data_IF_900528698816
#
_entry.id   IF_900528698816
#
_cell.length_a   1.000
_cell.length_b   1.000
_cell.length_c   1.000
_cell.angle_alpha   90.00
_cell.angle_beta   90.00
_cell.angle_gamma   90.00
#
_symmetry.space_group_name_H-M   'P 1'
#
loop_
_entity.id
_entity.type
_entity.pdbx_description
1 polymer ?
#
# COMPACT_ATOMS: atom_id res chain seq x y z
N UNK A 1 -14.99 7.79 -4.85
CA UNK A 1 -14.25 8.34 -5.95
C UNK A 1 -12.83 7.70 -5.32
N UNK A 2 -12.43 8.71 -4.45
CA UNK A 2 -10.99 7.94 -3.73
C UNK A 2 -10.90 6.55 -3.37
N UNK A 3 -11.67 5.56 -2.86
CA UNK A 3 -12.05 4.66 -2.89
C UNK A 3 -11.54 3.45 -4.09
N UNK A 4 -12.25 3.84 -5.15
CA UNK A 4 -11.64 3.64 -6.24
C UNK A 4 -10.40 3.47 -6.77
N UNK A 5 -9.66 4.77 -6.28
CA UNK A 5 -8.27 5.09 -6.80
C UNK A 5 -7.58 3.99 -6.16
N UNK A 6 -7.76 4.32 -5.10
CA UNK A 6 -7.12 3.27 -3.82
C UNK A 6 -7.32 1.94 -4.32
N UNK A 7 -8.37 1.37 -4.59
CA UNK A 7 -8.37 -0.02 -5.07
C UNK A 7 -7.31 -0.36 -6.43
N UNK A 8 -7.82 0.51 -7.33
CA UNK A 8 -6.47 0.48 -9.20
C UNK A 8 -4.95 0.82 -8.46
N UNK A 9 -5.06 1.53 -7.43
CA UNK A 9 -3.27 1.37 -7.00
C UNK A 9 -2.98 0.30 -6.74
N UNK A 10 -3.82 0.08 -5.65
CA UNK A 10 -3.53 -1.45 -4.69
C UNK A 10 -3.64 -2.65 -5.82
N UNK A 11 -4.03 -2.49 -7.31
CA UNK A 11 -4.23 -3.61 -7.92
C UNK A 11 -3.11 -3.83 -8.51
N UNK A 12 -2.73 -2.26 -9.29
CA UNK A 12 -1.51 -2.24 -9.99
C UNK A 12 -0.21 -2.67 -9.32
N UNK A 13 0.20 -2.32 -7.71
CA UNK A 13 0.87 -2.61 -7.18
C UNK A 13 1.08 -4.46 -6.99
N UNK A 14 -0.06 -5.41 -6.51
CA UNK A 14 -0.17 -5.85 -6.66
C UNK A 14 0.06 -7.26 -7.98
N UNK A 15 -0.30 -6.33 -8.65
CA UNK A 15 -0.31 -7.07 -10.20
C UNK A 15 1.30 -7.06 -10.32
N UNK A 16 2.06 -6.65 -10.33
CA UNK A 16 3.43 -5.75 -10.36
C UNK A 16 3.39 -4.79 -11.56
N UNK A 17 2.33 -4.41 -12.08
CA UNK A 17 2.11 -3.08 -13.63
C UNK A 17 3.12 -1.80 -12.90
N UNK A 18 2.58 -1.37 -11.20
CA UNK A 18 3.51 0.07 -10.64
C UNK A 18 3.91 -0.71 -9.58
N UNK A 19 5.08 -0.98 -9.35
CA UNK A 19 5.67 -0.95 -8.55
C UNK A 19 6.52 0.33 -7.53
N UNK A 20 6.44 1.41 -8.28
CA UNK A 20 7.13 2.15 -8.24
C UNK A 20 6.76 3.24 -6.80
N UNK A 21 7.92 3.72 -6.10
CA UNK A 21 7.76 4.49 -4.73
C UNK A 21 6.63 5.40 -5.14
N UNK A 22 6.44 6.15 -5.88
CA UNK A 22 5.64 6.83 -7.04
C UNK A 22 3.93 6.23 -6.10
N UNK A 23 3.59 4.80 -7.04
CA UNK A 23 2.26 4.24 -6.54
C UNK A 23 2.39 3.84 -5.00
N UNK A 24 3.71 3.36 -4.39
CA UNK A 24 3.35 2.84 -3.19
C UNK A 24 2.66 4.92 -2.26
N UNK A 25 3.65 5.96 -2.28
CA UNK A 25 3.27 6.87 -1.73
C UNK A 25 1.45 7.54 -2.13
N UNK A 26 1.32 6.90 -3.20
CA UNK A 26 -0.01 7.42 -3.83
C UNK A 26 -1.24 6.15 -2.83
N UNK A 27 -0.90 5.47 -2.88
CA UNK A 27 -1.52 4.16 -1.56
C UNK A 27 -1.41 4.93 -0.34
N UNK A 28 -0.66 5.48 -0.04
CA UNK A 28 -0.22 5.80 1.81
C UNK A 28 -1.31 6.71 1.75
N UNK A 29 -0.78 8.13 0.94
CA UNK A 29 -1.77 9.02 1.23
C UNK A 29 -3.65 8.75 0.84
N UNK A 30 -4.02 8.18 0.08
CA UNK A 30 -5.36 7.46 -0.01
C UNK A 30 -6.02 6.69 0.89
N UNK A 31 -5.30 5.86 1.84
CA UNK A 31 -5.32 5.08 3.19
C UNK A 31 -5.41 6.24 4.38
N UNK A 32 -4.33 6.82 4.30
CA UNK A 32 -5.01 8.29 5.43
C UNK A 32 -5.84 9.02 5.26
N UNK A 33 -6.47 9.49 3.56
CA UNK A 33 -7.52 9.85 3.19
C UNK A 33 -8.72 9.05 3.94
N UNK A 34 -9.29 8.12 4.35
CA UNK A 34 -9.94 7.00 4.69
C UNK A 34 -10.55 7.08 5.90
N UNK A 35 -9.73 7.95 6.91
CA UNK A 35 -9.40 8.45 8.49
C UNK A 35 -10.10 7.21 8.87
N UNK A 36 -9.42 5.94 8.61
CA UNK A 36 -10.41 4.76 9.22
C UNK A 36 -9.47 4.17 10.37
N UNK A 37 -10.22 3.63 11.42
CA UNK A 37 -9.79 3.39 12.29
C UNK A 37 -9.11 2.13 12.72
N UNK A 38 -9.27 0.83 11.78
CA UNK A 38 -8.33 -0.38 11.80
C UNK A 38 -7.08 -0.20 11.79
N UNK A 39 -6.38 -0.80 12.83
CA UNK A 39 -5.24 -1.36 13.35
C UNK A 39 -4.30 -1.39 11.67
N UNK A 40 -5.25 -2.58 11.36
CA UNK A 40 -4.43 -3.05 9.91
C UNK A 40 -3.93 -1.38 8.97
N UNK A 41 -4.79 -0.87 8.94
CA UNK A 41 -4.40 0.61 7.86
C UNK A 41 -3.58 1.20 8.40
N UNK A 42 -3.45 1.36 10.10
CA UNK A 42 -2.06 2.43 10.37
C UNK A 42 -1.02 0.97 9.76
N UNK A 43 -0.90 0.31 10.26
CA UNK A 43 0.21 -0.60 10.32
C UNK A 43 0.55 -0.73 8.73
N UNK A 44 -0.12 -0.38 7.62
CA UNK A 44 0.04 -0.72 6.39
C UNK A 44 0.52 0.57 5.84
N UNK A 45 0.29 1.81 6.17
CA UNK A 45 0.16 3.13 6.41
C UNK A 45 2.21 3.62 6.82
N UNK A 46 2.41 3.25 7.64
CA UNK A 46 3.61 2.66 8.59
C UNK A 46 4.74 2.10 7.51
N UNK A 47 4.28 0.95 7.09
CA UNK A 47 4.60 -0.23 6.03
C UNK A 47 5.25 0.72 4.86
N UNK A 48 4.13 1.25 4.02
CA UNK A 48 4.46 1.75 2.80
C UNK A 48 4.98 3.38 2.77
N UNK A 49 5.24 4.19 4.15
CA UNK A 49 6.72 4.88 4.23
C UNK A 49 7.58 4.27 4.24
N UNK A 50 7.79 2.99 4.68
CA UNK A 50 9.44 2.33 4.65
C UNK A 50 9.27 1.33 3.52
N UNK A 51 9.08 1.62 2.10
CA UNK A 51 9.00 0.57 1.31
C UNK A 51 10.15 1.67 0.50
N UNK A 52 10.88 0.27 -0.76
CA UNK A 52 11.76 0.65 -1.18
C UNK A 52 11.69 -0.64 -2.19
N UNK A 53 11.58 -0.55 -3.52
CA UNK A 53 11.86 -1.26 -5.02
C UNK A 53 12.91 -1.79 -4.62
N UNK A 54 12.86 -3.73 -4.74
CA UNK A 54 13.82 -5.12 -4.25
C UNK A 54 14.31 -4.72 -2.72
N UNK A 55 13.33 -3.86 -1.85
CA UNK A 55 13.73 -3.96 -0.35
C UNK A 55 15.10 -3.12 -0.34
N UNK A 56 15.20 -3.27 0.88
CA UNK A 56 16.88 -3.29 1.66
C UNK A 56 16.71 -3.67 2.92
N UNK A 57 18.11 -3.70 4.01
CA UNK A 57 18.21 -3.94 5.00
C UNK A 57 17.50 -3.91 6.20
N UNK A 58 16.73 -2.57 6.05
CA UNK A 58 15.52 -1.86 6.87
C UNK A 58 14.10 -1.68 5.97
N UNK A 59 14.50 -1.94 4.57
CA UNK A 59 13.38 -1.15 3.83
C UNK A 59 11.93 -2.56 3.58
N UNK A 60 10.96 -2.71 3.70
CA UNK A 60 9.69 -3.27 2.93
C UNK A 60 9.76 -4.07 1.43
N UNK A 61 10.30 -4.95 0.98
CA UNK A 61 10.10 -4.82 -0.63
C UNK A 61 8.99 -5.28 -1.55
N UNK A 62 8.65 -5.30 -2.84
CA UNK A 62 7.20 -5.20 -3.00
C UNK A 62 6.55 -6.70 -3.11
N UNK A 63 6.98 -7.71 -2.34
CA UNK A 63 6.59 -8.92 -1.91
C UNK A 63 6.01 -8.83 -1.00
N UNK A 64 6.83 -8.05 0.07
CA UNK A 64 5.80 -7.67 1.34
C UNK A 64 5.03 -7.15 1.17
N UNK A 65 4.78 -5.78 0.53
CA UNK A 65 3.69 -4.77 0.80
C UNK A 65 2.87 -5.33 0.32
N UNK A 66 3.19 -6.22 -1.57
CA UNK A 66 2.10 -6.66 -1.96
C UNK A 66 0.88 -7.77 -0.97
N UNK A 67 1.62 -8.63 -0.17
CA UNK A 67 1.18 -9.39 0.85
C UNK A 67 0.19 -8.52 2.03
N UNK A 68 0.64 -7.68 2.87
CA UNK A 68 -0.26 -6.45 3.22
C UNK A 68 -1.56 -5.49 2.45
N UNK A 69 -0.96 -5.39 1.03
CA UNK A 69 -1.92 -4.64 0.23
C UNK A 69 -3.31 -5.76 0.09
N UNK A 70 -2.82 -7.08 -0.06
CA UNK A 70 -4.32 -7.91 -0.23
C UNK A 70 -5.34 -7.81 0.85
N UNK A 71 -4.65 -7.79 2.35
CA UNK A 71 -5.40 -7.87 3.24
C UNK A 71 -6.29 -6.87 3.77
N UNK A 72 -5.65 -5.18 3.05
CA UNK A 72 -5.91 -4.42 2.94
C UNK A 72 -7.79 -4.33 1.76
N UNK A 73 -7.35 -4.77 0.73
CA UNK A 73 -8.58 -5.22 0.06
C UNK A 73 -9.63 -5.92 0.54
N UNK A 74 -9.49 -6.79 1.49
CA UNK A 74 -10.60 -7.48 2.08
C UNK A 74 -11.25 -6.51 2.57
N UNK A 75 -10.62 -5.38 3.46
CA UNK A 75 -11.69 -4.63 4.17
C UNK A 75 -11.82 -3.01 3.70
N UNK A 76 -11.35 -2.77 2.93
CA UNK A 76 -12.12 -2.08 1.94
C UNK A 76 -13.43 -2.23 1.44
#
# INVERSE_FOLDING_TARGET
MVKNQLIYSIQNFIGKKDISVKNANNIEFLLESLNSEHEIVGNTILMLASYAPNGGKYMYDEDQVAYELKKILKIL
#
